data_IF_031974255068
#
_entry.id   IF_031974255068
#
_cell.length_a   1.000
_cell.length_b   1.000
_cell.length_c   1.000
_cell.angle_alpha   90.00
_cell.angle_beta   90.00
_cell.angle_gamma   90.00
#
_symmetry.space_group_name_H-M   'P 1'
#
loop_
_entity.id
_entity.type
_entity.pdbx_description
1 polymer ?
#
# COMPACT_ATOMS: atom_id res chain seq x y z
N UNK A 1 7.37 24.89 -12.92
CA UNK A 1 7.49 23.64 -13.17
C UNK A 1 7.54 23.52 -10.87
N UNK A 2 6.96 22.61 -10.74
CA UNK A 2 7.10 22.73 -9.05
C UNK A 2 7.96 21.43 -8.94
N UNK A 3 9.37 21.84 -8.11
CA UNK A 3 10.41 20.70 -8.55
C UNK A 3 10.32 19.82 -7.11
N UNK A 4 8.90 19.98 -6.57
CA UNK A 4 8.91 19.16 -4.92
C UNK A 4 9.13 17.70 -5.59
N UNK A 5 9.52 16.88 -4.48
CA UNK A 5 9.62 15.42 -4.44
C UNK A 5 7.98 15.28 -4.73
N UNK A 6 7.00 15.47 -3.80
CA UNK A 6 5.85 14.89 -3.73
C UNK A 6 5.11 16.36 -2.14
N UNK A 7 4.11 16.31 -1.85
CA UNK A 7 3.73 16.55 -0.87
C UNK A 7 3.20 15.30 0.08
N UNK A 8 3.78 15.70 1.18
CA UNK A 8 3.52 14.13 2.67
C UNK A 8 2.80 14.64 3.46
N UNK A 9 2.23 13.55 3.77
CA UNK A 9 1.32 14.15 5.64
C UNK A 9 1.82 12.89 6.46
N UNK A 10 2.67 13.80 7.87
CA UNK A 10 3.20 12.85 8.82
C UNK A 10 2.48 12.84 9.93
N UNK A 11 1.79 12.21 10.48
CA UNK A 11 1.11 11.72 11.48
C UNK A 11 1.46 10.71 12.58
N UNK A 12 2.00 12.05 13.45
CA UNK A 12 3.19 11.24 14.50
C UNK A 12 3.04 12.53 15.97
N UNK A 13 2.76 11.35 17.09
CA UNK A 13 2.49 12.49 18.48
C UNK A 13 3.74 12.49 19.21
N UNK A 14 4.90 11.96 18.71
CA UNK A 14 6.24 12.62 19.43
C UNK A 14 6.18 13.96 18.85
N UNK A 15 6.92 14.80 19.04
CA UNK A 15 7.03 16.36 18.21
C UNK A 15 8.30 15.82 17.93
N UNK A 16 9.41 15.23 18.90
CA UNK A 16 10.70 15.17 18.52
C UNK A 16 11.01 14.21 17.03
N UNK A 17 10.20 13.41 17.18
CA UNK A 17 10.44 12.56 15.85
C UNK A 17 9.92 13.14 14.73
N UNK A 18 8.81 13.85 15.48
CA UNK A 18 8.02 14.47 13.73
C UNK A 18 8.35 15.85 13.44
N UNK A 19 9.56 16.40 14.53
CA UNK A 19 10.24 17.56 13.44
C UNK A 19 11.44 16.67 12.82
N UNK A 20 12.10 15.84 13.24
CA UNK A 20 13.17 15.28 12.63
C UNK A 20 12.77 14.59 11.45
N UNK A 21 11.59 13.63 11.14
CA UNK A 21 10.99 13.53 10.28
C UNK A 21 11.16 14.63 9.54
N UNK A 22 10.34 15.61 9.48
CA UNK A 22 10.24 16.81 8.68
C UNK A 22 10.84 17.77 8.35
N UNK A 23 11.82 17.84 9.17
CA UNK A 23 13.14 18.19 8.53
C UNK A 23 14.11 17.43 7.72
N UNK A 24 14.33 16.40 7.52
CA UNK A 24 14.83 15.34 7.01
C UNK A 24 14.20 15.26 5.68
N UNK A 25 12.60 15.04 5.74
CA UNK A 25 12.02 15.19 4.32
C UNK A 25 11.74 16.73 4.22
N UNK A 26 11.86 17.69 4.01
CA UNK A 26 12.43 18.80 4.06
C UNK A 26 13.52 19.08 3.07
N UNK A 27 14.20 18.62 3.59
CA UNK A 27 15.97 18.58 2.72
C UNK A 27 15.85 18.01 1.74
N UNK A 28 15.22 16.89 1.41
CA UNK A 28 15.02 15.77 0.65
C UNK A 28 14.23 16.56 -0.40
N UNK A 29 13.33 17.40 -0.48
CA UNK A 29 12.87 18.06 -1.31
C UNK A 29 10.85 17.72 -1.60
N UNK A 30 10.68 17.28 -0.17
CA UNK A 30 9.11 17.17 -0.15
C UNK A 30 8.53 18.27 0.73
N UNK A 31 7.37 18.45 0.37
CA UNK A 31 6.47 18.97 1.19
C UNK A 31 5.44 18.64 2.28
N UNK A 32 6.33 18.67 3.54
CA UNK A 32 5.64 18.31 4.42
C UNK A 32 4.93 18.64 5.62
N UNK A 33 3.20 18.26 5.31
CA UNK A 33 2.38 18.54 6.69
C UNK A 33 2.92 17.99 7.80
N UNK A 34 2.38 18.49 8.87
CA UNK A 34 2.34 17.76 9.98
C UNK A 34 0.56 17.95 10.98
N UNK A 35 0.90 16.45 11.70
CA UNK A 35 -0.46 16.07 12.59
C UNK A 35 -0.13 15.38 13.84
N UNK A 36 -0.53 16.04 14.77
CA UNK A 36 0.07 15.24 16.05
C UNK A 36 -0.88 13.85 16.41
N UNK A 37 -2.43 13.97 16.09
CA UNK A 37 -2.99 12.54 16.11
C UNK A 37 -4.24 12.25 14.72
N UNK A 38 -4.49 11.29 14.94
CA UNK A 38 -5.20 10.95 13.71
C UNK A 38 -6.30 11.34 13.21
N UNK A 39 -7.27 12.64 14.71
CA UNK A 39 -7.76 13.75 14.53
C UNK A 39 -7.62 14.54 13.40
N UNK A 40 -6.23 15.10 13.76
CA UNK A 40 -6.02 16.19 12.86
C UNK A 40 -5.45 15.64 11.49
N UNK A 41 -5.11 14.57 11.71
CA UNK A 41 -4.61 13.86 9.90
C UNK A 41 -5.63 14.29 9.26
N UNK A 42 -6.86 13.45 10.15
CA UNK A 42 -7.71 13.26 8.75
C UNK A 42 -8.49 14.98 8.84
N UNK A 43 -8.17 15.78 9.52
CA UNK A 43 -8.65 17.18 9.20
C UNK A 43 -8.30 17.47 8.24
N UNK A 44 -6.37 17.22 8.24
CA UNK A 44 -5.46 18.38 6.99
C UNK A 44 -5.97 17.58 5.79
N UNK A 45 -6.50 16.32 5.55
CA UNK A 45 -6.78 15.48 4.63
C UNK A 45 -7.76 16.20 3.54
N UNK A 46 -8.45 16.54 4.27
CA UNK A 46 -9.82 17.15 3.65
C UNK A 46 -9.29 18.34 3.26
N UNK A 47 -8.42 19.32 3.88
CA UNK A 47 -8.22 21.03 3.61
C UNK A 47 -7.29 20.71 2.73
N UNK A 48 -6.28 19.35 2.38
CA UNK A 48 -4.96 19.71 1.45
C UNK A 48 -4.68 18.66 0.83
N UNK A 49 -4.60 18.31 -0.22
CA UNK A 49 -3.99 17.05 -1.79
C UNK A 49 -2.86 16.77 -0.98
N UNK A 50 -2.66 15.56 -0.18
CA UNK A 50 -1.42 14.98 -0.09
C UNK A 50 -1.20 13.47 -1.18
N UNK A 51 0.31 13.18 -1.25
CA UNK A 51 0.83 12.45 -2.24
C UNK A 51 0.75 11.36 -1.29
N UNK A 52 1.12 10.78 -0.47
CA UNK A 52 1.38 9.72 0.67
C UNK A 52 1.11 10.39 2.08
N UNK A 53 0.95 9.96 2.93
CA UNK A 53 0.69 9.78 4.66
C UNK A 53 1.88 8.52 5.15
N UNK A 54 2.46 9.05 5.98
CA UNK A 54 3.78 8.85 7.31
C UNK A 54 2.72 8.79 8.41
N UNK A 55 2.25 7.07 8.97
CA UNK A 55 1.24 7.38 9.89
C UNK A 55 1.92 6.55 11.26
N UNK A 56 1.96 6.70 12.49
CA UNK A 56 2.24 5.96 13.46
C UNK A 56 1.27 5.02 14.25
N UNK A 57 1.94 3.69 14.11
CA UNK A 57 0.20 3.03 14.95
C UNK A 57 0.22 3.35 16.27
N UNK A 58 1.11 3.67 16.81
CA UNK A 58 1.22 4.09 18.39
C UNK A 58 0.94 5.10 18.31
N UNK A 59 -0.09 5.88 18.77
CA UNK A 59 -0.37 7.49 19.06
C UNK A 59 -2.01 6.91 20.16
N UNK A 60 -1.97 8.31 20.88
CA UNK A 60 -3.30 7.87 21.59
C UNK A 60 -4.28 8.36 21.26
N UNK A 61 -5.22 8.49 21.87
CA UNK A 61 -7.02 8.54 21.22
C UNK A 61 -7.21 7.49 20.42
N UNK A 62 -7.40 7.90 18.70
CA UNK A 62 -8.03 6.83 18.00
C UNK A 62 -7.17 6.06 16.92
N UNK A 63 -5.60 6.09 17.53
CA UNK A 63 -4.55 5.38 17.10
C UNK A 63 -4.27 5.46 15.10
N UNK A 64 -2.92 4.64 15.28
CA UNK A 64 -2.86 4.58 14.01
C UNK A 64 -3.83 3.86 13.05
N UNK A 65 -4.35 2.36 13.30
CA UNK A 65 -4.47 1.92 13.10
C UNK A 65 -5.92 1.82 12.98
N UNK A 66 -6.94 2.64 13.32
CA UNK A 66 -8.10 3.42 13.31
C UNK A 66 -8.10 4.43 12.11
N UNK A 67 -7.16 4.95 12.46
CA UNK A 67 -6.54 6.43 11.22
C UNK A 67 -6.42 6.05 10.20
N UNK A 68 -6.26 4.81 9.91
CA UNK A 68 -5.77 4.16 8.36
C UNK A 68 -6.70 3.61 8.01
N UNK A 69 -7.62 3.41 8.81
CA UNK A 69 -9.08 2.68 8.19
C UNK A 69 -9.91 3.62 7.43
N UNK A 70 -9.98 4.75 8.68
CA UNK A 70 -10.76 6.04 8.09
C UNK A 70 -10.11 6.91 7.11
N UNK A 71 -8.91 6.57 6.83
CA UNK A 71 -8.33 7.19 5.82
C UNK A 71 -8.84 6.27 4.48
N UNK A 72 -8.52 5.15 4.60
CA UNK A 72 -8.80 4.23 3.63
C UNK A 72 -10.35 3.95 2.92
N UNK A 73 -11.18 4.51 3.77
CA UNK A 73 -12.67 4.61 3.51
C UNK A 73 -12.77 6.05 2.35
N UNK A 74 -11.99 6.61 2.71
CA UNK A 74 -12.30 7.84 1.53
C UNK A 74 -11.09 7.92 0.53
N UNK A 75 -10.28 7.62 1.01
CA UNK A 75 -9.03 7.91 -0.07
C UNK A 75 -8.40 7.01 -0.40
N UNK A 76 -9.42 6.17 -0.88
CA UNK A 76 -9.18 4.59 -1.59
C UNK A 76 -7.61 4.34 -2.02
N UNK A 77 -6.86 5.30 -2.77
CA UNK A 77 -5.73 5.19 -3.92
C UNK A 77 -4.63 6.00 -3.06
N UNK A 78 -4.86 6.56 -1.83
CA UNK A 78 -3.47 7.21 -1.12
C UNK A 78 -2.75 5.98 -0.41
N UNK A 79 -1.46 6.41 -0.91
CA UNK A 79 -0.40 5.71 -0.34
C UNK A 79 -0.40 6.01 1.08
N UNK A 80 -0.18 4.95 2.00
CA UNK A 80 -0.37 5.03 3.26
C UNK A 80 1.24 3.95 4.02
N UNK A 81 1.86 4.58 4.61
CA UNK A 81 3.23 3.91 5.00
C UNK A 81 3.07 4.18 6.67
N UNK A 82 2.69 2.92 7.44
CA UNK A 82 3.03 2.77 8.74
C UNK A 82 4.08 2.73 9.61
N UNK A 83 4.06 3.50 10.72
CA UNK A 83 5.60 3.78 11.19
C UNK A 83 5.16 2.85 12.82
N UNK A 84 5.89 1.80 12.67
CA UNK A 84 5.74 0.59 13.86
C UNK A 84 7.05 0.59 14.98
N UNK A 85 6.86 0.83 15.98
CA UNK A 85 8.22 0.56 16.86
C UNK A 85 8.24 -1.13 16.93
N UNK A 86 7.00 -1.72 16.68
CA UNK A 86 6.93 -3.59 16.85
C UNK A 86 7.04 -4.12 15.49
N UNK A 87 7.79 -5.06 15.88
CA UNK A 87 8.71 -6.06 15.07
C UNK A 87 8.02 -7.44 15.30
N UNK A 88 6.40 -7.53 16.02
CA UNK A 88 5.87 -8.25 16.00
C UNK A 88 4.71 -8.79 14.18
N UNK A 89 4.61 -10.01 14.08
CA UNK A 89 3.94 -10.10 13.02
C UNK A 89 2.85 -9.49 13.23
N UNK A 90 2.04 -9.97 14.10
CA UNK A 90 0.33 -9.72 14.40
C UNK A 90 0.95 -7.84 13.71
N UNK A 91 1.31 -7.24 14.29
CA UNK A 91 1.08 -5.76 14.35
C UNK A 91 0.69 -5.10 12.81
N UNK A 92 2.15 -5.74 12.08
CA UNK A 92 2.23 -5.66 10.59
C UNK A 92 0.62 -6.29 9.80
N UNK A 93 0.52 -7.38 10.40
CA UNK A 93 -0.44 -7.96 9.55
C UNK A 93 -2.14 -6.80 10.06
N UNK A 94 -2.17 -6.84 10.94
CA UNK A 94 -3.18 -5.60 11.09
C UNK A 94 -2.86 -4.09 10.88
N UNK A 95 -1.90 -3.51 10.68
CA UNK A 95 -1.65 -2.84 9.97
C UNK A 95 -2.42 -2.97 8.23
N UNK A 96 -1.96 -3.80 8.07
CA UNK A 96 -2.03 -4.28 6.42
C UNK A 96 -3.85 -4.40 6.14
N UNK A 97 -4.10 -5.36 7.41
CA UNK A 97 -5.41 -5.36 7.01
C UNK A 97 -6.15 -4.14 7.60
N UNK A 98 -5.96 -3.17 8.00
CA UNK A 98 -6.53 -1.96 7.97
C UNK A 98 -6.33 -1.24 6.85
N UNK A 99 -5.67 -1.29 5.62
CA UNK A 99 -5.34 -0.97 4.95
C UNK A 99 -4.18 -0.27 4.22
N UNK A 100 -3.34 -0.38 5.17
CA UNK A 100 -1.69 0.17 4.73
C UNK A 100 -0.71 -0.49 3.44
N UNK A 101 -0.42 0.64 2.39
CA UNK A 101 0.64 0.28 1.33
C UNK A 101 1.45 -0.79 2.29
N UNK A 102 2.21 -0.17 3.11
CA UNK A 102 3.71 -0.41 3.58
C UNK A 102 3.80 -0.53 4.89
N UNK A 103 5.12 -0.60 6.01
CA UNK A 103 5.44 -0.48 7.28
C UNK A 103 6.62 -0.11 7.39
N UNK A 104 7.23 0.80 7.88
CA UNK A 104 8.41 0.68 8.61
C UNK A 104 8.83 0.44 10.22
N UNK A 105 10.25 -0.17 10.52
CA UNK A 105 9.85 -0.34 11.77
C UNK A 105 10.78 0.65 12.42
N UNK A 106 10.64 1.35 13.00
CA UNK A 106 11.79 2.25 14.36
C UNK A 106 12.62 1.51 15.21
N UNK A 107 13.81 1.91 15.26
CA UNK A 107 14.51 2.81 14.65
C UNK A 107 14.35 2.11 12.69
N UNK A 108 14.37 3.26 12.02
CA UNK A 108 14.51 3.44 10.56
C UNK A 108 15.50 3.91 10.39
N UNK A 109 16.33 3.33 9.07
CA UNK A 109 17.01 4.28 8.55
C UNK A 109 16.48 5.19 7.63
N UNK A 110 16.88 6.12 7.15
CA UNK A 110 16.86 7.63 6.54
C UNK A 110 16.70 6.90 4.53
N UNK A 111 17.39 6.11 4.29
CA UNK A 111 17.48 5.61 3.45
C UNK A 111 16.23 4.90 2.85
N UNK A 112 16.18 4.02 4.00
CA UNK A 112 14.97 2.89 3.60
C UNK A 112 13.53 3.65 3.68
N UNK A 113 13.23 4.75 4.61
CA UNK A 113 12.09 5.63 4.86
C UNK A 113 12.14 6.00 3.17
N UNK A 114 12.94 6.73 2.71
CA UNK A 114 12.86 8.01 1.87
C UNK A 114 12.55 7.02 0.30
N UNK A 115 13.33 5.35 0.00
CA UNK A 115 13.31 4.63 -0.75
C UNK A 115 11.29 4.43 -0.92
N UNK A 116 10.52 4.27 0.14
CA UNK A 116 9.29 3.49 0.06
C UNK A 116 8.94 4.76 0.29
N UNK A 117 8.88 5.96 0.64
CA UNK A 117 7.89 7.09 0.46
C UNK A 117 8.11 7.41 -1.42
N UNK A 118 9.10 7.35 -1.81
CA UNK A 118 9.18 7.91 -3.38
C UNK A 118 8.63 6.77 -3.78
N UNK A 119 8.56 5.69 -3.65
CA UNK A 119 8.20 4.61 -4.52
C UNK A 119 6.42 4.64 -4.55
N UNK A 120 6.28 4.86 -3.18
CA UNK A 120 4.35 5.40 -2.84
C UNK A 120 4.32 6.78 -3.93
N UNK A 121 5.53 7.88 -3.80
CA UNK A 121 4.55 8.89 -4.67
C UNK A 121 4.66 8.77 -6.18
N UNK A 122 5.55 8.13 -6.69
CA UNK A 122 6.02 7.48 -8.14
C UNK A 122 4.38 7.06 -8.47
N UNK A 123 3.62 5.77 -7.48
CA UNK A 123 3.04 5.01 -8.03
C UNK A 123 1.28 6.09 -7.99
N UNK A 124 1.70 6.89 -7.17
CA UNK A 124 0.22 7.51 -6.76
C UNK A 124 0.72 8.80 -8.07
N UNK A 125 1.21 9.47 -8.38
CA UNK A 125 1.58 10.27 -9.79
C UNK A 125 1.69 9.57 -10.80
N UNK A 126 1.72 8.33 -10.87
CA UNK A 126 1.63 7.31 -12.45
C UNK A 126 0.36 8.01 -13.48
N UNK A 127 1.22 8.52 -14.59
CA UNK A 127 -0.23 8.83 -15.61
C UNK A 127 -1.24 8.03 -15.76
N UNK A 128 -2.32 8.12 -16.43
CA UNK A 128 -3.39 7.73 -16.43
C UNK A 128 -3.11 7.80 -18.28
N UNK A 129 -2.39 7.08 -18.61
CA UNK A 129 -1.92 6.51 -19.79
C UNK A 129 -3.03 6.17 -20.63
N UNK A 130 -3.86 6.48 -21.85
CA UNK A 130 -5.41 6.00 -22.85
C UNK A 130 -4.60 4.40 -22.96
N UNK A 131 -6.44 3.55 -22.53
CA UNK A 131 -6.60 2.62 -22.43
C UNK A 131 -6.37 1.30 -23.33
N UNK A 132 -5.33 1.12 -23.82
CA UNK A 132 -4.93 -0.05 -24.92
C UNK A 132 -4.27 -1.26 -24.58
N UNK A 133 -4.37 -1.77 -23.31
CA UNK A 133 -3.59 -2.79 -22.47
C UNK A 133 -4.27 -3.41 -21.19
N UNK A 134 -6.24 -3.31 -21.59
CA UNK A 134 -7.02 -4.04 -20.05
C UNK A 134 -6.63 -5.67 -20.08
N UNK A 135 -5.75 -6.21 -19.11
CA UNK A 135 -5.62 -7.55 -19.20
C UNK A 135 -7.54 -8.28 -18.87
N UNK A 136 -7.91 -8.93 -19.30
CA UNK A 136 -9.30 -9.16 -19.00
C UNK A 136 -8.87 -10.61 -18.64
N UNK A 137 -9.43 -11.83 -17.49
CA UNK A 137 -9.49 -13.09 -17.61
C UNK A 137 -10.47 -13.51 -16.81
N UNK A 138 -11.44 -14.21 -17.39
CA UNK A 138 -12.52 -14.86 -17.00
C UNK A 138 -13.53 -13.21 -16.84
N UNK A 139 -13.95 -13.28 -15.45
CA UNK A 139 -14.70 -12.38 -14.91
C UNK A 139 -13.87 -10.87 -14.45
N UNK A 140 -12.88 -11.14 -14.06
CA UNK A 140 -11.72 -9.77 -13.83
C UNK A 140 -11.27 -9.12 -15.02
N UNK A 141 -11.37 -7.79 -14.89
CA UNK A 141 -10.51 -6.90 -15.86
C UNK A 141 -9.83 -6.09 -15.53
N UNK A 142 -8.58 -5.88 -15.48
CA UNK A 142 -7.75 -4.76 -15.27
C UNK A 142 -7.34 -3.72 -15.91
N UNK A 143 -7.24 -2.50 -15.63
CA UNK A 143 -6.92 -1.76 -16.41
C UNK A 143 -5.53 -0.74 -15.35
N UNK A 144 -4.66 -1.40 -16.52
CA UNK A 144 -3.17 -0.75 -15.40
C UNK A 144 -3.32 0.66 -15.49
N UNK A 145 -3.51 1.56 -16.90
CA UNK A 145 -3.61 2.71 -16.65
C UNK A 145 -4.31 3.41 -16.03
N UNK A 146 -5.66 2.92 -15.74
CA UNK A 146 -6.14 3.88 -14.68
C UNK A 146 -6.16 3.26 -13.69
N UNK A 147 -5.59 2.16 -13.33
CA UNK A 147 -5.22 1.25 -11.84
C UNK A 147 -7.10 0.90 -11.94
N UNK A 148 -7.66 0.57 -12.15
CA UNK A 148 -8.53 0.25 -12.07
C UNK A 148 -9.19 -1.59 -12.59
N UNK A 149 -9.91 -1.62 -11.52
CA UNK A 149 -10.38 -3.05 -11.66
C UNK A 149 -11.79 -3.22 -11.67
N UNK A 150 -12.09 -4.12 -12.70
CA UNK A 150 -13.87 -4.89 -12.11
C UNK A 150 -14.23 -6.16 -12.49
N UNK A 151 -15.25 -6.25 -11.75
CA UNK A 151 -15.06 -8.15 -11.49
C UNK A 151 -16.97 -7.84 -12.08
N UNK A 152 -17.04 -8.75 -13.65
CA UNK A 152 -18.52 -8.93 -14.04
C UNK A 152 -19.13 -7.28 -14.91
N UNK A 153 -17.91 -6.24 -15.00
CA UNK A 153 -18.08 -5.02 -14.98
C UNK A 153 -18.62 -4.02 -13.81
N UNK A 154 -18.47 -4.83 -12.39
CA UNK A 154 -18.66 -3.88 -11.21
C UNK A 154 -17.14 -3.60 -11.02
N UNK A 155 -17.13 -2.28 -10.56
CA UNK A 155 -16.06 -1.70 -9.72
C UNK A 155 -15.06 -2.40 -8.33
N UNK A 156 -13.92 -2.57 -8.34
CA UNK A 156 -13.60 -3.36 -7.43
C UNK A 156 -12.16 -2.50 -6.81
N UNK A 157 -12.88 -1.99 -5.70
CA UNK A 157 -11.68 -0.74 -5.17
C UNK A 157 -10.34 -1.38 -4.73
N UNK A 158 -9.76 -1.49 -4.76
CA UNK A 158 -8.36 -1.89 -4.55
C UNK A 158 -7.39 -1.31 -4.07
N UNK A 159 -6.18 -1.20 -3.02
CA UNK A 159 -5.53 0.00 -2.42
C UNK A 159 -4.18 -0.22 -3.58
N UNK A 160 -3.58 0.71 -3.85
CA UNK A 160 -2.04 0.94 -4.30
C UNK A 160 -1.44 -0.99 -4.41
N UNK A 161 -1.11 -1.09 -3.32
CA UNK A 161 -0.46 -2.33 -3.12
C UNK A 161 -1.20 -3.83 -4.01
N UNK A 162 -2.61 -3.67 -3.40
CA UNK A 162 -3.48 -4.69 -3.27
C UNK A 162 -3.39 -5.30 -5.47
N UNK A 163 -3.57 -3.68 -6.18
CA UNK A 163 -3.03 -3.67 -7.51
C UNK A 163 -2.21 -4.20 -7.73
N UNK A 164 -0.87 -3.39 -7.41
CA UNK A 164 0.33 -3.87 -7.81
C UNK A 164 0.71 -5.12 -7.67
N UNK A 165 0.02 -6.21 -6.94
CA UNK A 165 0.18 -7.48 -6.76
C UNK A 165 -0.88 -8.30 -7.80
N UNK A 166 -2.33 -7.85 -7.79
CA UNK A 166 -2.95 -8.26 -8.72
C UNK A 166 -2.37 -8.24 -10.16
N UNK A 167 -2.10 -6.93 -10.42
CA UNK A 167 -1.76 -6.94 -11.99
C UNK A 167 -0.23 -7.99 -12.24
N UNK A 168 0.62 -7.93 -11.64
CA UNK A 168 1.52 -8.24 -11.68
C UNK A 168 1.25 -10.36 -11.83
N UNK A 169 0.46 -10.69 -10.92
CA UNK A 169 -0.12 -12.08 -11.36
C UNK A 169 -0.91 -12.17 -12.17
N UNK A 170 -1.65 -11.55 -12.83
CA UNK A 170 -2.69 -11.45 -14.04
C UNK A 170 -1.43 -11.44 -15.20
N UNK A 171 -0.53 -10.79 -15.42
CA UNK A 171 0.50 -10.21 -16.69
C UNK A 171 1.05 -11.55 -16.75
N UNK A 172 0.82 -12.85 -15.90
CA UNK A 172 2.10 -13.78 -15.88
C UNK A 172 0.71 -15.06 -15.54
N UNK A 173 -0.51 -14.68 -16.00
CA UNK A 173 -1.70 -15.78 -15.91
C UNK A 173 -1.14 -16.93 -16.25
N UNK A 174 -1.61 -18.14 -15.15
CA UNK A 174 -1.19 -19.50 -15.66
C UNK A 174 0.06 -20.19 -14.81
N UNK A 175 1.41 -19.37 -14.83
CA UNK A 175 2.68 -19.03 -14.14
C UNK A 175 2.73 -18.98 -12.79
N UNK A 176 3.03 -20.11 -12.00
CA UNK A 176 3.29 -19.58 -10.70
C UNK A 176 4.42 -18.56 -10.69
N UNK A 177 4.26 -17.76 -8.96
CA UNK A 177 5.42 -16.66 -9.63
C UNK A 177 5.82 -17.05 -7.88
N UNK A 178 7.24 -16.85 -7.79
CA UNK A 178 7.98 -17.03 -6.31
C UNK A 178 7.72 -15.98 -5.14
N UNK A 179 7.69 -16.24 -3.84
CA UNK A 179 6.90 -15.22 -3.11
C UNK A 179 8.42 -14.57 -3.06
N UNK A 180 9.63 -14.82 -3.19
CA UNK A 180 10.88 -13.89 -3.06
C UNK A 180 10.89 -13.07 -4.81
N UNK A 181 10.12 -13.88 -5.93
CA UNK A 181 10.07 -12.97 -6.64
C UNK A 181 9.01 -11.72 -6.76
N UNK A 182 8.16 -12.08 -5.74
CA UNK A 182 6.80 -10.91 -6.00
C UNK A 182 7.01 -10.18 -4.73
N UNK A 183 7.66 -10.51 -3.66
CA UNK A 183 8.11 -9.33 -2.80
C UNK A 183 9.71 -8.90 -3.66
N UNK A 184 10.46 -9.03 -4.22
CA UNK A 184 11.12 -8.47 -4.81
C UNK A 184 10.61 -7.29 -5.90
N UNK A 185 9.83 -7.43 -6.83
CA UNK A 185 9.11 -6.54 -7.94
C UNK A 185 8.11 -5.66 -6.65
N UNK A 186 7.80 -6.06 -6.10
CA UNK A 186 6.67 -5.02 -4.95
C UNK A 186 7.94 -4.06 -4.38
N UNK A 187 9.17 -4.11 -4.09
CA UNK A 187 9.99 -3.42 -3.31
C UNK A 187 9.35 -3.78 -1.63
N UNK A 188 9.30 -5.02 -1.63
CA UNK A 188 9.06 -5.41 -0.19
C UNK A 188 10.13 -5.57 0.47
N UNK A 189 10.80 -5.28 1.48
CA UNK A 189 12.13 -5.37 2.24
C UNK A 189 12.29 -6.76 2.59
N UNK A 190 13.74 -7.74 2.32
CA UNK A 190 14.02 -8.95 2.60
C UNK A 190 14.08 -9.09 4.08
N UNK A 191 13.64 -8.89 5.03
CA UNK A 191 13.52 -9.09 6.46
C UNK A 191 12.98 -10.16 7.11
N UNK A 192 12.74 -11.57 6.26
CA UNK A 192 12.19 -13.07 6.73
C UNK A 192 10.72 -12.73 6.94
N UNK A 193 10.27 -11.72 6.67
CA UNK A 193 8.36 -11.43 6.66
C UNK A 193 8.12 -11.07 5.69
N UNK A 194 8.25 -11.64 4.21
CA UNK A 194 8.17 -11.66 3.12
C UNK A 194 6.44 -12.45 2.96
N UNK A 195 6.67 -13.30 3.41
CA UNK A 195 5.49 -14.76 3.03
C UNK A 195 4.49 -14.51 3.99
N UNK A 196 4.63 -13.91 5.07
CA UNK A 196 3.50 -13.41 6.25
C UNK A 196 2.76 -12.06 5.30
N UNK A 197 3.38 -11.12 4.57
CA UNK A 197 3.11 -9.97 4.16
C UNK A 197 2.17 -10.61 2.68
N UNK A 198 2.99 -11.31 2.22
CA UNK A 198 2.12 -11.69 0.79
C UNK A 198 0.61 -12.10 1.13
N UNK A 199 0.56 -13.15 2.43
CA UNK A 199 -0.35 -13.79 2.45
C UNK A 199 -1.15 -13.13 2.97
N UNK A 200 -1.19 -12.04 3.78
CA UNK A 200 -2.07 -10.64 4.22
C UNK A 200 -2.58 -10.06 3.09
N UNK A 201 -1.80 -9.94 2.33
CA UNK A 201 -1.81 -8.78 0.97
C UNK A 201 -3.00 -9.67 -0.14
N UNK A 202 -2.65 -10.91 -0.34
CA UNK A 202 -3.11 -12.04 -1.03
C UNK A 202 -4.67 -12.42 -0.26
N UNK A 203 -4.84 -12.37 1.02
CA UNK A 203 -5.95 -12.42 1.30
C UNK A 203 -7.06 -11.13 1.01
N UNK A 204 -6.19 -10.22 1.17
CA UNK A 204 -7.31 -8.66 1.17
C UNK A 204 -7.77 -9.12 -0.26
N UNK A 205 -6.63 -9.60 -1.68
CA UNK A 205 -7.38 -9.44 -2.71
C UNK A 205 -8.35 -10.43 -2.55
N UNK A 206 -8.30 -11.59 -2.29
CA UNK A 206 -8.98 -12.39 -2.34
C UNK A 206 -10.51 -12.20 -1.94
N UNK A 207 -10.44 -11.37 -1.07
CA UNK A 207 -11.90 -11.19 -0.10
C UNK A 207 -12.71 -10.20 -1.26
N UNK A 208 -11.60 -9.40 -1.57
CA UNK A 208 -11.98 -8.14 -2.85
C UNK A 208 -12.77 -8.84 -4.20
N UNK A 209 -12.11 -9.80 -4.52
CA UNK A 209 -12.12 -10.59 -6.37
C UNK A 209 -13.16 -11.87 -6.20
N UNK A 210 -13.13 -12.37 -5.08
CA UNK A 210 -13.45 -13.93 -5.40
C UNK A 210 -14.78 -13.93 -4.16
N UNK A 211 -15.91 -15.03 -4.60
CA UNK A 211 -16.75 -15.10 -4.16
C UNK A 211 -16.91 -16.10 -2.79
N UNK A 212 -15.57 -16.86 -2.55
CA UNK A 212 -15.09 -17.44 -1.58
C UNK A 212 -13.32 -17.36 -1.49
N UNK A 213 -13.07 -16.19 -0.49
CA UNK A 213 -11.57 -16.24 -0.21
C UNK A 213 -11.03 -17.27 0.37
N UNK A 214 -11.75 -18.63 0.52
CA UNK A 214 -11.02 -19.65 1.51
C UNK A 214 -10.62 -20.64 0.38
N UNK A 215 -11.61 -20.72 -1.01
CA UNK A 215 -11.82 -21.76 -1.93
C UNK A 215 -11.52 -20.55 -3.84
N UNK A 216 -10.32 -19.96 -3.02
CA UNK A 216 -10.16 -18.79 -4.77
C UNK A 216 -9.86 -19.88 -5.87
N UNK A 217 -11.00 -19.33 -6.91
CA UNK A 217 -10.49 -20.16 -8.22
C UNK A 217 -9.93 -18.40 -9.24
N UNK A 218 -9.46 -17.75 -8.37
CA UNK A 218 -8.95 -17.01 -9.68
C UNK A 218 -7.34 -16.69 -8.90
N UNK A 219 -6.88 -16.32 -7.84
CA UNK A 219 -5.74 -16.36 -7.46
C UNK A 219 -5.50 -17.78 -6.48
N UNK A 220 -4.51 -18.41 -7.43
CA UNK A 220 -4.22 -19.70 -6.33
C UNK A 220 -3.25 -19.95 -5.57
N UNK A 221 -3.11 -20.51 -4.81
CA UNK A 221 -1.81 -20.68 -3.93
C UNK A 221 -0.78 -21.85 -4.42
N UNK A 222 0.48 -21.92 -5.01
CA UNK A 222 1.01 -23.05 -5.52
C UNK A 222 1.76 -23.45 -3.86
N UNK A 223 1.55 -24.34 -3.51
CA UNK A 223 2.43 -24.97 -2.01
C UNK A 223 3.86 -24.60 -2.27
N UNK A 224 4.67 -24.14 -1.19
CA UNK A 224 5.79 -24.05 -0.96
C UNK A 224 7.07 -23.20 -2.03
N UNK A 225 5.64 -22.88 -3.70
CA UNK A 225 6.26 -22.09 -4.44
C UNK A 225 5.83 -20.17 -4.09
N UNK A 226 4.44 -19.80 -4.01
CA UNK A 226 4.23 -18.99 -4.23
C UNK A 226 2.74 -18.71 -5.03
N UNK A 227 2.51 -17.70 -5.46
CA UNK A 227 0.96 -17.68 -6.11
C UNK A 227 0.46 -17.39 -7.67
N UNK A 228 -0.35 -17.92 -8.49
CA UNK A 228 -0.46 -17.94 -9.25
C UNK A 228 -1.99 -17.32 -9.44
N UNK A 229 -2.42 -16.36 -10.71
CA UNK A 229 -3.46 -16.18 -11.30
C UNK A 229 -4.13 -17.41 -12.35
N UNK A 230 -4.98 -18.04 -12.08
CA UNK A 230 -5.72 -19.21 -13.36
C UNK A 230 -5.59 -18.97 -14.62
N UNK A 231 -5.46 -19.73 -15.16
CA UNK A 231 -5.42 -19.77 -16.54
C UNK A 231 -6.39 -18.21 -17.00
N UNK A 232 -6.41 -18.54 -18.62
CA UNK A 232 -7.44 -17.37 -19.25
C UNK A 232 -8.20 -18.48 -19.61
#
# INVERSE_FOLDING_TARGET
MDDSQGRLLIVEDDSALRRSLRTTLDVLGFDVGEASNGEDGLVRLRMVDYEAVLLDINMPGMGGIETCRRIRRVYTKMPILMLTVRDSEDDKVEALEAGADDYVTKPFQTRELTAGIRAAVRRFRAPETPAEMSITNGAITLDPVRRRVERSGIEVHLTPREFDVLQILMTHAGKPITHTRLAAVLGIPSFGSERAYLRVLIGQVRKKLEDDAANPIYILTDSYIGYRFREP
#
